data_IF_562823237687
#
_entry.id   IF_562823237687
#
_cell.length_a   1.000
_cell.length_b   1.000
_cell.length_c   1.000
_cell.angle_alpha   90.00
_cell.angle_beta   90.00
_cell.angle_gamma   90.00
#
_symmetry.space_group_name_H-M   'P 1'
#
loop_
_entity.id
_entity.type
_entity.pdbx_description
1 polymer ?
#
# COMPACT_ATOMS: atom_id res chain seq x y z
N UNK A 1 -27.93 -10.41 11.69
CA UNK A 1 -28.53 -8.97 10.96
C UNK A 1 -27.75 -8.25 10.34
N UNK A 2 -27.23 -8.81 8.92
CA UNK A 2 -26.91 -8.02 8.35
C UNK A 2 -26.97 -6.41 8.08
N UNK A 3 -25.68 -6.09 8.68
CA UNK A 3 -26.16 -3.83 8.42
C UNK A 3 -25.83 -3.95 7.28
N UNK A 4 -26.80 -2.89 6.53
CA UNK A 4 -27.16 -2.61 5.20
C UNK A 4 -25.18 -2.24 4.90
N UNK A 5 -25.27 -1.81 3.37
CA UNK A 5 -24.25 -1.14 2.52
C UNK A 5 -23.75 -0.15 3.42
N UNK A 6 -24.54 0.64 3.34
CA UNK A 6 -24.24 2.14 3.92
C UNK A 6 -23.95 2.56 5.61
N UNK A 7 -24.93 1.43 6.43
CA UNK A 7 -24.17 0.99 7.44
C UNK A 7 -22.73 0.92 7.61
N UNK A 8 -22.60 0.06 7.13
CA UNK A 8 -21.28 -0.24 6.85
C UNK A 8 -20.09 0.34 6.69
N UNK A 9 -20.25 0.84 5.96
CA UNK A 9 -19.67 1.99 4.95
C UNK A 9 -19.30 3.58 6.14
N UNK A 10 -20.33 3.56 6.32
CA UNK A 10 -20.71 4.91 7.74
C UNK A 10 -19.90 4.51 8.95
N UNK A 11 -19.85 3.16 9.49
CA UNK A 11 -19.57 2.55 10.75
C UNK A 11 -17.55 2.49 10.27
N UNK A 12 -17.23 2.23 9.13
CA UNK A 12 -15.94 2.72 8.69
C UNK A 12 -15.47 3.97 8.46
N UNK A 13 -15.93 4.62 7.71
CA UNK A 13 -15.55 6.27 7.92
C UNK A 13 -15.77 6.80 9.35
N UNK A 14 -16.37 6.51 10.51
CA UNK A 14 -16.14 6.92 11.80
C UNK A 14 -14.92 6.73 12.48
N UNK A 15 -14.69 4.87 11.98
CA UNK A 15 -13.64 4.44 12.90
C UNK A 15 -12.12 4.89 12.33
N UNK A 16 -12.30 5.64 10.85
CA UNK A 16 -10.91 6.03 9.97
C UNK A 16 -10.87 7.32 10.55
N UNK A 17 -11.89 8.24 11.12
CA UNK A 17 -11.89 9.77 11.63
C UNK A 17 -10.85 9.67 13.32
N UNK A 18 -11.44 8.04 13.76
CA UNK A 18 -10.88 8.02 15.09
C UNK A 18 -9.59 7.86 15.35
N UNK A 19 -9.11 6.74 14.34
CA UNK A 19 -7.82 6.29 13.55
C UNK A 19 -6.66 7.30 13.19
N UNK A 20 -7.38 8.56 12.45
CA UNK A 20 -6.84 9.96 12.01
C UNK A 20 -6.83 10.93 13.47
N UNK A 21 -7.85 11.02 14.12
CA UNK A 21 -7.44 11.80 15.62
C UNK A 21 -5.88 11.18 16.23
N UNK A 22 -6.20 9.89 16.20
CA UNK A 22 -5.64 9.34 17.52
C UNK A 22 -4.01 10.23 16.43
N UNK A 23 -3.55 9.46 15.37
CA UNK A 23 -2.41 9.43 14.73
C UNK A 23 -1.66 11.21 15.02
N UNK A 24 -2.62 12.15 14.83
CA UNK A 24 -2.71 13.39 14.79
C UNK A 24 -2.27 14.03 16.45
N UNK A 25 -2.78 13.17 17.11
CA UNK A 25 -2.43 13.49 18.45
C UNK A 25 -1.18 13.63 19.46
N UNK A 26 -0.55 12.46 18.32
CA UNK A 26 1.53 12.47 19.01
C UNK A 26 1.85 13.51 17.93
N UNK A 27 1.53 14.17 16.64
CA UNK A 27 2.15 15.55 15.90
C UNK A 27 2.87 16.88 17.26
N UNK A 28 3.96 16.65 17.21
CA UNK A 28 4.52 17.66 17.79
C UNK A 28 4.44 19.40 17.64
N UNK A 29 4.60 19.84 18.07
CA UNK A 29 4.09 21.12 18.28
C UNK A 29 5.14 22.04 16.71
N UNK A 30 6.50 21.30 16.25
CA UNK A 30 7.13 22.10 15.73
C UNK A 30 6.80 21.24 14.23
N UNK A 31 5.78 20.52 14.49
CA UNK A 31 5.25 19.25 12.90
C UNK A 31 6.13 18.06 13.04
N UNK A 32 6.72 18.03 13.77
CA UNK A 32 7.82 16.32 13.42
C UNK A 32 6.30 15.63 14.57
N UNK A 33 6.97 14.35 13.89
CA UNK A 33 6.24 13.07 14.51
C UNK A 33 7.14 11.54 14.71
N UNK A 34 7.94 12.61 15.48
CA UNK A 34 9.09 11.50 16.34
C UNK A 34 8.65 11.73 17.83
N UNK A 35 8.84 10.70 18.77
CA UNK A 35 9.07 10.91 19.92
C UNK A 35 9.44 9.21 20.73
N UNK A 36 9.71 9.51 21.53
CA UNK A 36 10.63 8.35 22.40
C UNK A 36 9.39 6.86 22.36
N UNK A 37 10.13 5.68 21.75
CA UNK A 37 9.44 4.62 21.36
C UNK A 37 8.50 4.54 20.17
N UNK A 38 9.04 5.64 18.96
CA UNK A 38 8.35 5.59 18.04
C UNK A 38 9.97 5.24 17.42
N UNK A 39 9.68 4.84 15.91
CA UNK A 39 10.44 4.49 15.01
C UNK A 39 10.92 5.96 14.16
N UNK A 40 12.50 5.71 14.19
CA UNK A 40 12.69 7.00 13.46
C UNK A 40 12.63 7.41 12.61
N UNK A 41 11.43 6.26 11.60
CA UNK A 41 11.61 6.32 10.40
C UNK A 41 9.59 6.32 9.70
N UNK A 42 9.29 6.33 10.95
CA UNK A 42 7.61 6.04 11.19
C UNK A 42 6.39 7.03 10.39
N UNK A 43 6.76 7.80 9.70
CA UNK A 43 6.34 9.12 9.48
C UNK A 43 5.68 8.98 8.28
N UNK A 44 5.96 7.99 7.17
CA UNK A 44 6.07 8.14 6.04
C UNK A 44 4.71 7.83 5.13
N UNK A 45 3.76 7.49 6.37
CA UNK A 45 1.83 7.20 5.91
C UNK A 45 1.53 8.01 6.07
N UNK A 46 1.92 9.29 7.15
CA UNK A 46 1.21 10.04 8.01
C UNK A 46 0.82 11.43 6.65
N UNK A 47 1.14 11.71 5.56
CA UNK A 47 1.26 12.59 5.11
C UNK A 47 0.04 12.24 4.05
N UNK A 48 0.34 11.07 3.54
CA UNK A 48 -1.23 10.64 2.46
C UNK A 48 -2.12 10.32 3.56
N UNK A 49 -2.21 9.88 4.73
CA UNK A 49 -3.44 9.17 5.65
C UNK A 49 -4.11 10.90 5.99
N UNK A 50 -3.75 12.16 6.47
CA UNK A 50 -3.90 12.81 6.74
C UNK A 50 -4.74 14.03 5.70
N UNK A 51 -3.70 14.29 4.55
CA UNK A 51 -4.82 14.61 3.35
C UNK A 51 -5.79 14.26 3.04
N UNK A 52 -6.24 12.34 3.08
CA UNK A 52 -7.27 12.18 2.62
C UNK A 52 -8.43 12.50 3.47
N UNK A 53 -8.10 12.81 4.49
CA UNK A 53 -9.88 13.03 5.89
C UNK A 53 -9.49 14.73 5.61
N UNK A 54 -8.57 15.21 5.14
CA UNK A 54 -9.21 16.90 5.07
C UNK A 54 -7.93 17.50 6.10
N UNK A 55 -7.09 16.97 6.68
CA UNK A 55 -6.13 17.30 7.72
C UNK A 55 -4.89 17.63 6.92
N UNK A 56 -5.18 18.91 6.16
CA UNK A 56 -4.30 19.25 5.12
C UNK A 56 -2.46 19.91 5.93
N UNK A 57 -3.36 20.88 6.98
CA UNK A 57 -2.75 21.61 7.57
C UNK A 57 -1.25 21.30 8.32
N UNK A 58 -2.01 19.75 9.24
CA UNK A 58 -1.17 19.08 10.11
C UNK A 58 0.00 17.98 8.89
N UNK A 59 -0.42 17.29 7.74
CA UNK A 59 0.62 17.60 6.46
C UNK A 59 1.54 18.20 6.00
N UNK A 60 1.10 19.60 5.92
CA UNK A 60 2.23 20.75 5.57
C UNK A 60 2.93 20.72 6.80
N UNK A 61 2.55 20.83 8.45
CA UNK A 61 3.48 21.20 9.05
C UNK A 61 4.70 19.78 9.23
N UNK A 62 4.43 18.60 8.82
CA UNK A 62 4.96 17.29 8.85
C UNK A 62 5.96 17.25 7.58
N UNK A 63 5.36 18.15 6.55
CA UNK A 63 6.66 17.55 5.53
C UNK A 63 7.28 19.26 5.73
N UNK A 64 7.43 20.26 5.80
CA UNK A 64 8.35 21.44 6.71
C UNK A 64 8.85 20.66 7.40
N UNK A 65 8.84 19.74 8.15
CA UNK A 65 9.78 19.27 9.60
C UNK A 65 10.49 18.44 8.66
N UNK A 66 9.88 17.42 7.83
CA UNK A 66 10.46 16.21 7.23
C UNK A 66 11.82 17.24 5.98
N UNK A 67 11.49 18.29 6.01
CA UNK A 67 12.46 18.76 4.62
C UNK A 67 13.69 19.66 5.25
N UNK A 68 13.21 19.91 6.42
CA UNK A 68 14.36 20.59 6.97
C UNK A 68 15.08 19.47 7.98
N UNK A 69 14.98 18.41 8.74
CA UNK A 69 15.47 17.54 9.65
C UNK A 69 15.55 16.39 8.73
N UNK A 70 14.81 15.77 7.60
CA UNK A 70 15.06 14.23 7.28
C UNK A 70 15.57 13.99 5.70
N UNK A 71 15.27 15.22 5.06
CA UNK A 71 15.44 14.83 3.45
C UNK A 71 17.05 15.38 3.31
N UNK A 72 17.24 14.43 2.82
CA UNK A 72 18.91 14.45 2.15
C UNK A 72 19.34 15.13 0.43
N UNK A 73 19.56 15.57 0.06
CA UNK A 73 19.88 16.39 -1.00
C UNK A 73 20.11 15.58 -2.12
N UNK A 74 20.41 14.01 -2.13
CA UNK A 74 19.77 13.15 -3.20
C UNK A 74 18.34 12.50 -3.11
N UNK A 75 17.74 13.48 -2.17
CA UNK A 75 16.11 12.34 -2.23
C UNK A 75 16.14 11.44 -1.37
N UNK A 76 17.18 10.92 -0.76
CA UNK A 76 16.72 10.14 0.42
C UNK A 76 16.04 10.54 1.24
N UNK A 77 15.66 9.55 2.32
CA UNK A 77 14.92 9.98 3.87
C UNK A 77 16.32 9.38 4.61
N UNK A 78 17.24 10.03 5.65
CA UNK A 78 18.27 9.87 6.58
C UNK A 78 17.84 8.41 7.19
N UNK A 79 16.34 8.36 7.71
CA UNK A 79 16.37 6.63 8.79
C UNK A 79 15.80 6.35 7.89
N UNK A 80 15.54 6.29 6.55
CA UNK A 80 14.97 4.96 5.22
C UNK A 80 16.04 4.36 5.20
N UNK A 81 16.89 4.19 5.36
CA UNK A 81 17.90 3.50 4.60
C UNK A 81 17.63 2.71 3.35
N UNK A 82 17.44 3.38 2.57
CA UNK A 82 17.00 3.37 1.14
C UNK A 82 15.50 2.59 0.65
N UNK A 83 14.59 2.57 1.90
CA UNK A 83 13.52 1.73 1.78
C UNK A 83 12.42 2.18 0.82
N UNK A 84 12.41 1.13 -0.35
CA UNK A 84 11.57 2.17 -2.05
C UNK A 84 10.11 2.13 -1.20
N UNK A 85 9.79 1.23 -0.28
CA UNK A 85 8.16 1.08 0.12
C UNK A 85 7.53 2.59 0.81
N UNK A 86 8.88 2.97 1.84
CA UNK A 86 8.32 4.12 2.24
C UNK A 86 8.79 5.17 2.00
N UNK A 87 9.51 5.33 0.87
CA UNK A 87 9.58 6.43 0.28
C UNK A 87 8.55 6.81 -0.62
N UNK A 88 8.37 5.61 -1.56
CA UNK A 88 6.93 5.25 -2.52
C UNK A 88 5.35 5.92 -1.72
N UNK A 89 5.40 6.02 -0.10
CA UNK A 89 4.44 6.60 0.41
C UNK A 89 4.55 7.89 0.95
N UNK A 90 5.82 8.35 0.81
CA UNK A 90 5.55 9.52 1.47
C UNK A 90 5.71 10.44 -0.05
N UNK A 91 6.04 10.43 -0.64
CA UNK A 91 5.76 10.65 -2.24
C UNK A 91 4.77 10.86 -2.44
N UNK A 92 3.70 9.58 -2.73
CA UNK A 92 2.53 10.07 -2.64
C UNK A 92 1.50 11.22 -1.78
N UNK A 93 1.69 11.17 -0.52
CA UNK A 93 1.32 11.99 0.55
C UNK A 93 1.77 13.43 0.45
N UNK A 94 2.99 13.63 -0.35
CA UNK A 94 3.83 14.98 -0.45
C UNK A 94 3.11 15.75 -1.90
N UNK A 95 3.22 14.47 -2.84
CA UNK A 95 2.52 15.39 -3.82
C UNK A 95 1.06 15.54 -4.47
N UNK A 96 -0.01 14.26 -3.47
CA UNK A 96 -1.31 14.87 -3.29
C UNK A 96 -1.52 16.45 -2.44
N UNK A 97 -0.44 16.49 -1.77
CA UNK A 97 -0.59 17.95 -0.52
C UNK A 97 -0.17 19.26 -1.92
N UNK A 98 0.25 18.73 -3.19
CA UNK A 98 0.86 19.95 -3.66
C UNK A 98 2.80 20.21 -3.63
N UNK A 99 3.20 19.61 -2.43
CA UNK A 99 4.53 19.52 -1.92
C UNK A 99 5.47 19.20 -2.85
N UNK A 100 6.10 20.19 -3.54
CA UNK A 100 7.09 19.43 -4.65
C UNK A 100 8.70 19.55 -4.22
N UNK A 101 8.42 20.24 -3.46
CA UNK A 101 9.93 20.97 -2.75
C UNK A 101 10.04 19.10 -1.93
N UNK A 102 9.30 18.54 -1.51
CA UNK A 102 9.16 17.43 -1.34
C UNK A 102 9.68 16.52 -1.84
N UNK A 103 8.08 16.17 -2.73
CA UNK A 103 7.76 15.05 -3.58
C UNK A 103 8.99 14.98 -4.53
N UNK A 104 9.56 16.13 -5.14
CA UNK A 104 10.09 16.01 -6.56
C UNK A 104 12.04 15.11 -6.10
N UNK A 105 12.15 15.57 -4.91
CA UNK A 105 13.48 14.67 -4.95
C UNK A 105 12.94 13.47 -4.48
N UNK A 106 12.27 13.17 -3.99
CA UNK A 106 12.17 11.91 -3.25
C UNK A 106 11.59 11.16 -4.16
N UNK A 107 11.12 11.80 -5.32
CA UNK A 107 10.82 10.96 -6.65
C UNK A 107 11.80 10.49 -7.35
N UNK A 108 13.02 11.28 -7.53
CA UNK A 108 14.14 11.43 -8.11
C UNK A 108 14.87 10.66 -7.36
N UNK A 109 15.12 10.24 -6.21
CA UNK A 109 15.49 9.29 -5.20
C UNK A 109 14.80 7.31 -5.95
N UNK A 110 13.26 7.63 -5.83
CA UNK A 110 12.94 5.90 -5.97
C UNK A 110 13.34 6.02 -7.76
N UNK A 111 13.01 6.78 -8.60
CA UNK A 111 13.74 6.74 -10.11
C UNK A 111 15.40 5.76 -10.07
N UNK A 112 16.15 6.40 -9.35
CA UNK A 112 17.31 5.80 -8.93
C UNK A 112 17.58 4.45 -8.66
N UNK A 113 16.50 4.00 -7.83
CA UNK A 113 16.27 2.22 -7.24
C UNK A 113 16.01 1.80 -8.37
N UNK A 114 15.60 1.94 -9.57
CA UNK A 114 14.94 0.94 -10.51
C UNK A 114 16.37 0.02 -11.10
N UNK A 115 15.81 -1.12 -11.29
CA UNK A 115 16.88 -2.00 -12.31
C UNK A 115 16.20 -2.36 -13.28
N UNK A 116 17.17 -2.51 -14.46
CA UNK A 116 17.43 -2.71 -15.50
C UNK A 116 15.52 -3.26 -16.35
N UNK A 117 15.31 -4.67 -15.37
CA UNK A 117 14.49 -5.83 -15.57
C UNK A 117 12.98 -4.78 -15.22
N UNK A 118 12.60 -3.27 -15.06
CA UNK A 118 11.92 -2.96 -14.85
C UNK A 118 11.36 -2.70 -12.95
N UNK A 119 12.12 -3.52 -12.65
CA UNK A 119 12.09 -4.21 -10.82
C UNK A 119 12.57 -2.98 -10.00
N UNK A 120 11.66 -3.25 -8.78
CA UNK A 120 12.06 -2.31 -7.40
C UNK A 120 12.74 -3.09 -6.59
N UNK A 121 13.81 -3.13 -5.47
CA UNK A 121 13.91 -3.85 -4.56
C UNK A 121 13.02 -3.60 -3.50
N UNK A 122 13.36 -3.88 -2.50
CA UNK A 122 12.38 -3.64 -0.80
C UNK A 122 13.18 -2.50 -0.54
N UNK A 123 14.79 -3.03 -0.12
CA UNK A 123 16.02 -1.65 0.12
C UNK A 123 16.84 -1.89 -0.95
N UNK A 124 16.81 -0.19 -1.25
CA UNK A 124 17.86 -0.15 -2.59
C UNK A 124 19.41 -0.74 -2.46
N UNK A 125 19.93 -1.11 -3.38
CA UNK A 125 20.88 -1.69 -3.19
C UNK A 125 20.90 -3.56 -3.48
N UNK A 126 19.73 -3.92 -3.23
CA UNK A 126 19.28 -5.30 -2.47
C UNK A 126 18.97 -5.84 -4.02
N UNK A 127 19.46 -7.27 -4.43
CA UNK A 127 19.56 -8.09 -5.33
C UNK A 127 18.62 -8.95 -5.88
N UNK A 128 17.67 -9.33 -4.98
CA UNK A 128 16.46 -9.17 -5.51
C UNK A 128 15.45 -8.02 -5.15
N UNK A 129 14.74 -8.04 -6.27
CA UNK A 129 13.45 -7.19 -6.93
C UNK A 129 11.81 -8.34 -5.83
N UNK A 130 11.14 -6.72 -5.82
CA UNK A 130 9.93 -7.33 -4.31
C UNK A 130 8.62 -6.80 -5.49
N UNK A 131 7.73 -7.80 -5.59
CA UNK A 131 6.67 -7.17 -5.90
C UNK A 131 5.65 -5.97 -5.07
N UNK A 132 6.10 -5.63 -4.17
CA UNK A 132 5.57 -4.54 -3.34
C UNK A 132 6.45 -3.53 -3.25
N UNK A 133 7.51 -3.67 -3.91
CA UNK A 133 8.57 -2.41 -3.96
C UNK A 133 7.99 -1.51 -5.86
N UNK A 134 8.04 -2.91 -6.42
CA UNK A 134 7.71 -2.70 -7.76
C UNK A 134 6.28 -1.81 -7.95
N UNK A 135 5.33 -2.35 -7.44
CA UNK A 135 4.12 -2.31 -7.63
C UNK A 135 3.85 -1.11 -7.07
N UNK A 136 4.32 -0.53 -5.70
CA UNK A 136 3.88 0.65 -5.25
C UNK A 136 4.44 1.72 -5.82
N UNK A 137 6.01 1.36 -6.02
CA UNK A 137 6.67 2.75 -7.40
C UNK A 137 5.57 2.93 -8.45
N UNK A 138 5.39 1.75 -8.94
CA UNK A 138 4.71 1.58 -10.38
C UNK A 138 3.19 2.73 -10.31
N UNK A 139 2.61 2.87 -9.36
CA UNK A 139 1.70 3.60 -8.30
C UNK A 139 2.24 4.52 -7.94
N UNK A 140 3.31 4.85 -7.24
CA UNK A 140 3.64 6.74 -7.54
C UNK A 140 4.25 7.03 -8.81
N UNK A 141 4.60 6.17 -9.89
CA UNK A 141 4.48 6.68 -11.28
C UNK A 141 3.59 7.35 -11.93
N UNK A 142 1.98 6.97 -11.63
CA UNK A 142 1.11 7.33 -12.30
C UNK A 142 0.71 8.81 -11.52
N UNK A 143 1.02 8.78 -9.96
CA UNK A 143 0.70 10.32 -9.34
C UNK A 143 1.67 11.31 -9.80
N UNK A 144 2.76 10.92 -10.57
CA UNK A 144 3.87 11.41 -11.04
C UNK A 144 3.71 12.06 -12.54
N UNK A 145 2.74 11.14 -13.21
CA UNK A 145 2.30 11.12 -14.69
C UNK A 145 3.51 10.41 -15.54
N UNK A 146 4.15 9.60 -14.51
CA UNK A 146 5.50 8.91 -15.44
C UNK A 146 4.84 7.48 -15.92
N UNK A 147 4.33 7.62 -17.08
CA UNK A 147 3.08 6.43 -17.59
C UNK A 147 4.61 4.99 -17.89
N UNK A 148 5.43 5.62 -18.55
CA UNK A 148 6.72 4.81 -19.41
C UNK A 148 6.95 4.35 -18.05
N UNK A 149 7.54 4.86 -17.00
CA UNK A 149 7.86 3.80 -15.84
C UNK A 149 6.94 2.78 -15.13
N UNK A 150 5.58 3.52 -15.01
CA UNK A 150 4.49 2.89 -14.47
C UNK A 150 4.13 0.91 -15.35
N UNK A 151 4.22 1.33 -16.90
CA UNK A 151 4.17 0.32 -17.61
C UNK A 151 5.60 -0.70 -17.36
N UNK A 152 7.04 -0.20 -17.13
CA UNK A 152 7.91 -0.72 -16.62
C UNK A 152 7.52 -1.53 -15.77
N UNK A 153 7.12 -1.09 -14.31
CA UNK A 153 6.94 -1.47 -13.21
C UNK A 153 5.87 -2.74 -13.53
N UNK A 154 4.89 -2.88 -14.12
CA UNK A 154 3.95 -3.27 -14.36
C UNK A 154 4.07 -4.75 -15.28
N UNK A 155 5.08 -4.60 -16.36
CA UNK A 155 5.71 -5.54 -17.18
C UNK A 155 6.62 -6.39 -15.98
N UNK A 156 7.53 -6.05 -15.07
CA UNK A 156 8.04 -6.62 -13.91
C UNK A 156 7.10 -7.56 -13.29
N UNK A 157 5.92 -7.20 -12.82
CA UNK A 157 4.92 -7.30 -12.13
C UNK A 157 4.07 -8.55 -12.77
N UNK A 158 3.67 -8.48 -14.36
CA UNK A 158 3.13 -9.35 -15.06
C UNK A 158 4.32 -10.45 -15.33
N UNK A 159 5.81 -10.41 -15.57
CA UNK A 159 6.53 -11.19 -15.90
C UNK A 159 6.20 -12.10 -14.11
N UNK A 160 6.55 -11.70 -12.86
CA UNK A 160 6.46 -12.50 -11.95
C UNK A 160 5.04 -13.32 -12.12
N UNK A 161 4.02 -13.09 -12.31
CA UNK A 161 2.55 -13.43 -12.33
C UNK A 161 2.61 -14.92 -13.58
N UNK A 162 3.31 -14.57 -14.83
CA UNK A 162 3.52 -15.22 -15.50
C UNK A 162 4.23 -16.87 -15.61
N UNK A 163 5.71 -16.39 -14.57
CA UNK A 163 6.23 -17.57 -14.23
C UNK A 163 5.81 -17.94 -13.18
N UNK A 164 4.86 -18.55 -12.60
CA UNK A 164 4.18 -19.11 -11.20
C UNK A 164 4.14 -20.39 -11.61
N UNK A 165 5.05 -21.34 -11.22
CA UNK A 165 5.17 -22.72 -11.10
C UNK A 165 3.88 -23.39 -10.80
N UNK A 166 3.30 -23.19 -10.01
CA UNK A 166 2.41 -23.61 -9.04
C UNK A 166 1.14 -22.79 -9.03
N UNK A 167 -0.41 -23.33 -8.35
CA UNK A 167 -1.50 -23.11 -8.37
C UNK A 167 -1.89 -22.64 -6.82
N UNK A 168 -0.76 -23.53 -5.94
CA UNK A 168 -0.87 -23.34 -4.83
C UNK A 168 -0.41 -22.63 -3.69
N UNK A 169 0.75 -21.72 -4.23
CA UNK A 169 0.97 -20.68 -3.79
C UNK A 169 1.51 -19.38 -4.97
N UNK A 170 2.07 -18.08 -4.50
CA UNK A 170 2.61 -16.72 -5.07
C UNK A 170 3.68 -16.54 -4.83
N UNK A 171 4.72 -17.07 -5.56
CA UNK A 171 5.95 -16.08 -5.59
C UNK A 171 6.04 -14.88 -5.78
N UNK A 172 6.72 -13.71 -5.02
CA UNK A 172 6.70 -12.90 -4.78
C UNK A 172 7.46 -11.88 -5.44
N UNK A 173 8.94 -12.32 -5.75
CA UNK A 173 10.45 -12.18 -5.83
C UNK A 173 11.39 -12.22 -7.07
N UNK A 174 11.58 -11.71 -7.87
CA UNK A 174 12.68 -12.06 -9.15
C UNK A 174 14.25 -11.71 -9.07
N UNK A 175 14.83 -12.44 -9.69
CA UNK A 175 16.01 -11.85 -9.78
C UNK A 175 16.48 -11.03 -11.09
N UNK A 176 17.68 -10.25 -10.58
CA UNK A 176 18.05 -9.62 -11.42
C UNK A 176 18.07 -9.52 -13.11
N UNK A 177 18.14 -10.92 -13.34
CA UNK A 177 18.17 -11.70 -14.70
C UNK A 177 16.71 -11.52 -15.46
N UNK A 178 15.68 -10.91 -14.61
CA UNK A 178 14.26 -11.26 -14.70
C UNK A 178 13.20 -12.43 -14.77
N UNK A 179 14.11 -13.54 -14.23
CA UNK A 179 13.38 -14.83 -14.00
C UNK A 179 12.83 -15.15 -12.20
N UNK A 180 12.19 -15.45 -11.89
CA UNK A 180 11.47 -15.64 -10.25
C UNK A 180 12.21 -16.38 -9.63
N UNK A 181 12.36 -15.98 -8.71
CA UNK A 181 12.82 -15.81 -7.29
C UNK A 181 12.30 -17.28 -6.55
N UNK A 182 12.28 -18.47 -6.29
CA UNK A 182 11.74 -19.41 -5.60
C UNK A 182 12.73 -20.60 -4.92
N UNK A 183 11.37 -21.52 -4.26
CA UNK A 183 12.83 -22.43 -3.19
C UNK A 183 14.17 -23.00 -3.58
N UNK A 184 13.83 -23.14 -4.94
CA UNK A 184 14.86 -23.85 -5.68
C UNK A 184 16.10 -23.27 -6.00
N UNK A 185 16.27 -21.47 -5.93
CA UNK A 185 17.00 -20.57 -5.52
C UNK A 185 17.72 -20.29 -4.23
N UNK A 186 16.62 -20.54 -3.42
CA UNK A 186 16.94 -20.55 -1.85
C UNK A 186 15.93 -20.82 -1.26
N UNK A 187 15.82 -21.67 0.53
CA UNK A 187 14.92 -22.02 1.24
C UNK A 187 14.46 -21.16 1.62
N UNK A 188 14.90 -19.69 1.80
CA UNK A 188 13.79 -18.37 1.87
C UNK A 188 13.52 -17.88 1.32
N UNK A 189 13.63 -18.04 -0.14
CA UNK A 189 12.10 -17.56 -0.93
C UNK A 189 11.18 -17.47 -0.66
N UNK A 190 10.35 -16.47 -0.54
CA UNK A 190 9.05 -15.88 -0.13
C UNK A 190 7.82 -15.90 -0.97
N UNK A 191 6.60 -16.49 -0.71
CA UNK A 191 5.55 -16.80 -1.04
C UNK A 191 4.90 -16.89 -0.41
N UNK A 192 3.35 -16.50 -1.08
CA UNK A 192 2.18 -16.28 -0.39
C UNK A 192 1.59 -18.15 -0.15
N UNK A 193 1.43 -18.98 0.84
CA UNK A 193 0.62 -20.44 0.49
C UNK A 193 -0.42 -20.06 0.47
N UNK A 194 -1.37 -20.46 -0.19
CA UNK A 194 -3.24 -20.50 -0.25
C UNK A 194 -3.41 -21.38 0.63
N UNK A 195 -2.98 -21.84 1.35
CA UNK A 195 -3.63 -22.67 2.76
C UNK A 195 -3.26 -22.28 4.08
N UNK A 196 -2.59 -20.85 3.95
CA UNK A 196 -2.05 -20.55 5.10
C UNK A 196 -2.88 -19.12 5.51
N UNK A 197 -2.96 -18.61 6.66
CA UNK A 197 -3.16 -16.94 7.05
C UNK A 197 -1.83 -16.56 7.50
N UNK A 198 -2.34 -15.12 7.83
CA UNK A 198 -1.01 -13.66 8.10
C UNK A 198 0.16 -14.14 7.53
N UNK A 199 0.09 -13.39 6.06
CA UNK A 199 0.93 -13.74 5.36
C UNK A 199 1.05 -12.12 4.20
N UNK A 200 1.47 -12.37 3.66
CA UNK A 200 2.80 -10.87 2.94
C UNK A 200 1.70 -10.86 2.23
N UNK A 201 0.41 -10.24 2.22
CA UNK A 201 -1.00 -10.97 0.71
C UNK A 201 -0.92 -9.13 0.17
N UNK A 202 -0.19 -8.04 1.16
CA UNK A 202 0.27 -7.01 0.02
C UNK A 202 1.02 -6.83 -1.10
N UNK A 203 1.61 -8.00 -1.26
CA UNK A 203 2.56 -8.14 -2.57
C UNK A 203 2.07 -8.58 -3.60
N UNK A 204 0.67 -9.05 -3.94
CA UNK A 204 0.10 -9.12 -4.87
C UNK A 204 -0.77 -7.90 -4.67
N UNK A 205 -1.83 -7.75 -3.75
CA UNK A 205 -2.68 -7.03 -3.72
C UNK A 205 -2.37 -5.69 -4.42
N UNK A 206 -0.80 -4.60 -4.18
CA UNK A 206 -0.45 -3.79 -5.10
C UNK A 206 -0.18 -4.10 -6.58
N UNK A 207 0.38 -5.15 -6.80
CA UNK A 207 0.83 -5.74 -8.37
C UNK A 207 -1.26 -5.61 -8.63
N UNK A 208 -1.86 -5.89 -8.54
CA UNK A 208 -3.33 -5.48 -8.78
C UNK A 208 -3.93 -4.58 -8.90
N UNK A 209 -3.45 -3.84 -7.77
CA UNK A 209 -3.84 -2.35 -8.12
C UNK A 209 -3.59 -1.12 -8.91
N UNK A 210 -1.98 -1.48 -9.54
CA UNK A 210 -1.17 -1.18 -10.39
C UNK A 210 -1.86 -1.45 -12.11
N UNK A 211 -2.58 -2.42 -11.95
CA UNK A 211 -3.08 -3.19 -13.53
C UNK A 211 -4.25 -2.54 -13.32
N UNK A 212 -5.50 -2.50 -12.44
CA UNK A 212 -6.45 -1.62 -12.52
C UNK A 212 -6.09 -0.22 -12.64
N UNK A 213 -4.95 0.53 -12.13
CA UNK A 213 -5.20 1.92 -12.60
C UNK A 213 -4.44 2.53 -14.20
N UNK A 214 -3.64 1.13 -14.23
CA UNK A 214 -2.98 0.98 -15.93
C UNK A 214 -4.45 1.22 -16.69
N UNK A 215 -4.70 -0.04 -16.38
CA UNK A 215 -6.42 -0.36 -17.05
C UNK A 215 -7.24 1.44 -16.93
N UNK A 216 -7.47 1.99 -16.36
CA UNK A 216 -8.16 3.27 -15.87
C UNK A 216 -7.51 3.93 -17.50
N UNK A 217 -5.95 3.73 -17.24
CA UNK A 217 -5.80 5.09 -18.17
C UNK A 217 -5.69 5.12 -19.39
N UNK A 218 -5.20 3.25 -20.03
CA UNK A 218 -4.95 3.12 -21.34
C UNK A 218 -6.29 2.09 -21.76
N UNK A 219 -6.89 1.67 -20.94
CA UNK A 219 -8.14 1.04 -21.83
C UNK A 219 -7.60 -0.42 -22.59
N UNK A 220 -6.34 -1.28 -22.31
CA UNK A 220 -5.70 -2.02 -22.61
C UNK A 220 -6.16 -3.01 -21.86
N UNK A 221 -6.78 -4.14 -22.58
CA UNK A 221 -7.23 -5.24 -21.44
C UNK A 221 -6.32 -6.48 -20.81
N UNK A 222 -4.86 -6.21 -21.37
CA UNK A 222 -4.13 -7.20 -20.42
C UNK A 222 -4.02 -6.92 -19.50
N UNK A 223 -4.03 -5.41 -19.00
CA UNK A 223 -3.97 -4.77 -17.16
C UNK A 223 -5.51 -5.61 -17.05
N UNK A 224 -6.10 -5.09 -17.03
CA UNK A 224 -7.63 -5.83 -16.38
C UNK A 224 -7.65 -7.31 -16.49
N UNK A 225 -6.94 -8.06 -17.13
CA UNK A 225 -7.30 -9.75 -17.59
C UNK A 225 -6.08 -9.59 -16.39
N UNK A 226 -4.75 -9.40 -15.94
CA UNK A 226 -3.83 -9.51 -15.22
C UNK A 226 -4.39 -9.29 -13.62
N UNK A 227 -5.09 -8.10 -13.80
CA UNK A 227 -5.87 -7.72 -11.92
C UNK A 227 -6.77 -8.85 -12.18
N UNK A 228 -7.63 -9.46 -12.54
CA UNK A 228 -7.96 -10.58 -12.40
C UNK A 228 -7.52 -12.07 -12.12
N UNK A 229 -6.35 -12.42 -12.74
CA UNK A 229 -5.49 -13.33 -12.34
C UNK A 229 -5.00 -13.10 -10.69
N UNK A 230 -5.02 -12.16 -10.31
CA UNK A 230 -4.02 -11.57 -9.38
C UNK A 230 -5.65 -11.94 -8.58
N UNK A 231 -6.62 -11.35 -8.58
CA UNK A 231 -7.80 -11.07 -7.85
C UNK A 231 -8.44 -12.89 -7.47
N UNK A 232 -8.19 -13.43 -8.72
CA UNK A 232 -8.65 -15.03 -8.52
C UNK A 232 -7.59 -16.01 -7.47
N UNK A 233 -6.48 -15.18 -7.50
CA UNK A 233 -5.27 -16.05 -6.93
C UNK A 233 -5.73 -15.45 -4.68
N UNK A 234 -6.12 -14.23 -5.28
CA UNK A 234 -6.71 -13.66 -3.45
C UNK A 234 -7.77 -14.57 -3.39
N UNK A 235 -8.77 -14.88 -3.95
CA UNK A 235 -9.89 -15.92 -3.46
C UNK A 235 -9.24 -17.19 -3.13
N UNK A 236 -8.50 -17.87 -3.70
CA UNK A 236 -8.24 -18.97 -3.07
C UNK A 236 -7.61 -19.31 -1.96
N UNK A 237 -6.92 -17.75 -1.53
CA UNK A 237 -6.28 -17.71 -0.06
C UNK A 237 -7.13 -17.89 0.96
N UNK A 238 -6.78 -17.75 2.42
CA UNK A 238 -7.45 -18.27 3.39
C UNK A 238 -7.97 -17.18 3.51
N UNK A 239 -9.04 -16.87 4.37
CA UNK A 239 -10.31 -15.96 4.99
C UNK A 239 -9.67 -14.46 5.23
N UNK A 240 -8.58 -14.75 5.98
CA UNK A 240 -7.85 -13.47 6.30
C UNK A 240 -7.53 -12.64 5.42
N UNK A 241 -7.59 -13.28 4.07
CA UNK A 241 -6.74 -12.45 2.91
C UNK A 241 -7.26 -11.11 2.39
N UNK A 242 -8.85 -10.85 3.03
CA UNK A 242 -8.80 -9.45 3.40
C UNK A 242 -9.98 -9.28 4.46
N UNK A 243 -9.01 -9.84 5.72
CA UNK A 243 -9.89 -9.36 7.06
C UNK A 243 -8.16 -10.01 7.93
N UNK A 244 -7.03 -9.11 7.51
CA UNK A 244 -5.84 -9.40 8.33
C UNK A 244 -5.60 -7.86 8.16
N UNK A 245 -4.36 -7.10 9.21
CA UNK A 245 -3.66 -5.88 9.02
C UNK A 245 -2.81 -5.55 7.44
N UNK A 246 -2.46 -7.17 7.35
CA UNK A 246 -1.35 -7.03 5.76
C UNK A 246 -2.45 -6.87 4.39
N UNK A 247 -3.73 -6.74 4.87
CA UNK A 247 -4.98 -6.97 3.87
C UNK A 247 -5.25 -5.51 2.97
N UNK A 248 -5.50 -4.93 3.86
CA UNK A 248 -5.78 -3.35 3.14
C UNK A 248 -5.44 -2.62 2.06
N UNK A 249 -4.39 -3.34 1.38
CA UNK A 249 -4.20 -2.71 0.11
C UNK A 249 -4.49 -4.10 -0.66
N UNK A 250 -4.97 -5.34 -0.60
CA UNK A 250 -5.99 -6.18 -1.28
C UNK A 250 -7.43 -5.33 -1.18
N UNK A 251 -7.84 -5.26 -0.21
CA UNK A 251 -9.34 -4.20 -0.44
C UNK A 251 -9.49 -3.29 -1.24
N UNK A 252 -8.34 -2.36 -1.41
CA UNK A 252 -7.70 -1.43 -2.03
C UNK A 252 -8.13 -1.24 -3.58
N UNK A 253 -7.26 -2.83 -3.88
CA UNK A 253 -7.26 -3.18 -5.26
C UNK A 253 -8.50 -3.71 -5.49
N UNK A 254 -9.14 -4.54 -4.75
CA UNK A 254 -10.94 -5.21 -4.91
C UNK A 254 -11.57 -3.92 -5.23
N UNK A 255 -11.39 -2.83 -4.14
CA UNK A 255 -12.75 -1.40 -4.41
C UNK A 255 -12.32 -1.37 -6.18
N UNK A 256 -11.06 -0.80 -6.45
CA UNK A 256 -11.10 -0.53 -7.77
C UNK A 256 -11.22 -1.47 -8.89
N UNK A 257 -10.94 -3.19 -8.70
CA UNK A 257 -11.72 -3.70 -9.83
C UNK A 257 -13.06 -4.22 -9.68
N UNK A 258 -13.36 -4.15 -8.74
CA UNK A 258 -15.55 -3.80 -8.62
C UNK A 258 -15.61 -2.61 -9.61
N UNK A 259 -15.50 -1.42 -9.25
CA UNK A 259 -15.65 -0.30 -9.72
C UNK A 259 -15.45 -0.15 -11.53
N UNK A 260 -14.46 -1.18 -11.86
CA UNK A 260 -14.01 -0.87 -13.38
C UNK A 260 -14.91 -2.23 -13.52
N UNK A 261 -15.51 -3.70 -12.90
CA UNK A 261 -16.24 -4.80 -13.60
C UNK A 261 -17.33 -5.09 -13.11
N UNK A 262 -17.60 -4.62 -12.01
CA UNK A 262 -18.77 -4.87 -11.24
C UNK A 262 -18.94 -6.27 -10.94
N UNK A 263 -18.21 -7.21 -10.51
CA UNK A 263 -17.73 -8.41 -10.00
C UNK A 263 -17.57 -8.10 -8.32
N UNK A 264 -18.81 -8.49 -7.91
CA UNK A 264 -19.43 -8.32 -6.45
C UNK A 264 -18.79 -8.85 -5.68
N UNK A 265 -18.10 -9.95 -6.08
CA UNK A 265 -16.80 -10.79 -5.24
C UNK A 265 -15.59 -9.83 -4.75
N UNK A 266 -15.33 -8.69 -5.94
CA UNK A 266 -14.42 -7.72 -5.37
C UNK A 266 -15.22 -6.65 -4.23
N UNK A 267 -16.73 -6.16 -4.59
CA UNK A 267 -17.42 -5.56 -3.60
C UNK A 267 -16.86 -5.84 -2.54
N UNK A 268 -17.34 -7.69 -2.20
CA UNK A 268 -17.50 -8.07 -1.47
C UNK A 268 -16.55 -8.24 -0.31
N UNK A 269 -15.20 -8.42 -0.65
CA UNK A 269 -13.69 -8.57 -0.18
C UNK A 269 -13.55 -7.38 0.18
N UNK A 270 -13.56 -6.23 -0.47
CA UNK A 270 -12.96 -4.54 0.21
C UNK A 270 -14.36 -4.47 1.57
N UNK A 271 -15.39 -4.88 1.40
CA UNK A 271 -16.14 -4.81 2.48
C UNK A 271 -16.36 -5.55 3.83
N UNK A 272 -15.40 -6.85 3.82
CA UNK A 272 -14.84 -7.86 4.54
C UNK A 272 -13.57 -6.72 5.42
N UNK A 273 -12.85 -6.16 4.80
CA UNK A 273 -11.66 -5.73 5.26
C UNK A 273 -12.25 -4.15 5.98
N UNK A 274 -13.76 -3.23 5.65
CA UNK A 274 -14.16 -2.22 6.38
C UNK A 274 -14.49 -3.07 7.62
N UNK A 275 -15.20 -4.06 7.47
CA UNK A 275 -15.59 -4.66 8.59
C UNK A 275 -14.65 -5.05 9.99
N UNK A 276 -13.70 -5.22 9.30
CA UNK A 276 -12.01 -5.49 10.14
C UNK A 276 -11.72 -4.38 10.82
N UNK A 277 -11.68 -3.37 10.06
CA UNK A 277 -11.37 -1.87 10.52
C UNK A 277 -12.22 -1.67 11.93
N UNK A 278 -13.53 -1.78 11.31
CA UNK A 278 -14.73 -1.45 12.67
C UNK A 278 -14.35 -2.32 13.87
N UNK A 279 -14.50 -3.58 13.44
CA UNK A 279 -14.48 -4.94 14.33
C UNK A 279 -13.26 -4.94 15.40
N UNK A 280 -12.21 -3.98 15.10
CA UNK A 280 -10.91 -4.84 15.80
C UNK A 280 -9.79 -2.92 15.85
N UNK A 281 -10.84 -2.13 16.19
CA UNK A 281 -10.73 -0.65 16.21
C UNK A 281 -10.21 -0.73 17.94
N UNK A 282 -9.29 0.38 18.68
CA UNK A 282 -8.92 -0.48 19.99
C UNK A 282 -9.68 0.77 20.42
N UNK A 283 -10.05 1.38 21.80
CA UNK A 283 -10.75 2.16 22.10
C UNK A 283 -10.07 4.16 22.10
N UNK A 284 -8.84 3.65 21.88
CA UNK A 284 -7.53 5.04 21.90
C UNK A 284 -7.86 5.69 20.06
N UNK A 285 -8.39 4.20 19.82
CA UNK A 285 -8.45 4.63 17.65
C UNK A 285 -7.35 4.20 16.94
N UNK A 286 -6.24 4.01 17.65
CA UNK A 286 -5.13 2.98 17.06
C UNK A 286 -5.91 1.15 16.92
N UNK A 287 -4.80 0.75 16.51
CA UNK A 287 -5.21 -0.94 16.32
C UNK A 287 -4.21 -1.46 16.48
N UNK A 288 -4.11 -2.79 16.68
CA UNK A 288 -3.34 -3.99 17.66
C UNK A 288 -3.54 -5.31 18.17
N UNK A 289 -2.92 -6.40 17.05
CA UNK A 289 -3.36 -7.60 17.30
C UNK A 289 -2.18 -8.50 18.20
N UNK A 290 -2.79 -9.40 18.34
CA UNK A 290 -2.31 -10.67 19.32
C UNK A 290 -1.21 -10.85 19.17
N UNK A 291 -0.61 -11.12 17.78
CA UNK A 291 0.28 -11.71 17.29
C UNK A 291 1.68 -10.43 17.10
N UNK A 292 1.69 -9.15 17.62
CA UNK A 292 2.33 -7.91 17.45
C UNK A 292 3.00 -7.81 18.92
N UNK A 293 3.77 -6.91 18.78
CA UNK A 293 4.60 -6.28 20.34
C UNK A 293 3.55 -5.07 20.34
N UNK A 294 2.91 -5.04 21.88
CA UNK A 294 2.39 -4.60 22.40
C UNK A 294 3.09 -2.45 22.53
N UNK A 295 3.44 -2.18 21.45
CA UNK A 295 4.60 -0.79 21.13
C UNK A 295 3.38 0.27 20.25
N UNK A 296 3.60 1.55 20.46
CA UNK A 296 2.61 2.74 20.40
C UNK A 296 2.83 2.84 18.81
N UNK A 297 4.00 2.22 18.33
CA UNK A 297 4.16 2.54 17.11
C UNK A 297 3.18 1.63 15.64
N UNK A 298 2.88 0.56 16.27
CA UNK A 298 2.47 -0.45 15.63
C UNK A 298 0.72 0.18 15.45
N UNK A 299 0.61 0.87 16.75
CA UNK A 299 -0.96 1.53 17.16
C UNK A 299 -0.94 2.16 15.83
N UNK A 300 0.41 3.06 16.00
CA UNK A 300 0.08 4.06 14.61
C UNK A 300 0.39 3.88 13.32
N UNK A 301 1.27 2.85 13.31
CA UNK A 301 1.08 2.61 11.72
C UNK A 301 0.04 1.93 11.05
N UNK A 302 -0.60 1.07 11.97
CA UNK A 302 -1.83 0.30 11.59
C UNK A 302 -2.86 1.69 11.14
N UNK A 303 -3.03 2.16 11.81
CA UNK A 303 -3.80 3.72 12.03
C UNK A 303 -3.81 4.46 10.71
N UNK A 304 -2.66 4.67 10.22
CA UNK A 304 -2.15 5.47 9.15
C UNK A 304 -2.80 4.78 7.80
N UNK A 305 -2.14 3.26 7.91
CA UNK A 305 -2.46 2.56 6.72
C UNK A 305 -4.01 2.34 6.53
N UNK A 306 -4.67 2.11 7.91
CA UNK A 306 -6.05 1.59 7.10
C UNK A 306 -6.97 2.72 6.79
N UNK A 307 -6.69 4.31 7.59
CA UNK A 307 -6.87 5.34 7.35
C UNK A 307 -7.47 5.59 5.47
N UNK A 308 -6.23 5.07 5.21
CA UNK A 308 -5.85 5.40 3.59
C UNK A 308 -6.61 4.07 2.56
N UNK A 309 -6.75 2.93 3.49
CA UNK A 309 -7.39 2.08 2.23
C UNK A 309 -8.62 1.98 2.79
N UNK A 310 -8.95 1.84 4.03
CA UNK A 310 -11.05 2.44 4.27
C UNK A 310 -11.17 3.87 3.23
N UNK A 311 -10.67 4.75 3.54
CA UNK A 311 -11.26 5.90 2.77
C UNK A 311 -11.03 6.06 1.35
N UNK A 312 -9.95 5.46 0.99
CA UNK A 312 -9.78 5.44 -0.77
C UNK A 312 -10.92 4.31 -1.35
N UNK A 313 -10.95 2.94 -0.71
CA UNK A 313 -11.96 1.92 -0.77
C UNK A 313 -13.54 2.49 -0.66
N UNK A 314 -13.86 3.09 0.44
CA UNK A 314 -14.80 3.96 0.38
C UNK A 314 -15.34 4.52 -1.18
N UNK A 315 -14.54 5.51 -1.00
CA UNK A 315 -14.80 6.45 -2.44
C UNK A 315 -15.14 6.07 -3.96
N UNK A 316 -14.15 5.02 -4.13
CA UNK A 316 -14.02 4.50 -5.26
C UNK A 316 -15.49 3.43 -5.27
N UNK A 317 -15.61 2.73 -4.25
CA UNK A 317 -16.50 1.88 -4.26
C UNK A 317 -18.10 2.63 -4.19
N UNK A 318 -18.32 3.89 -3.56
CA UNK A 318 -19.45 4.34 -3.29
C UNK A 318 -19.92 5.34 -4.95
N UNK A 319 -18.84 5.69 -5.48
CA UNK A 319 -19.42 5.71 -7.50
C UNK A 319 -20.14 4.79 -8.30
N UNK A 320 -20.39 3.33 -7.65
CA UNK A 320 -20.92 2.58 -8.56
C UNK A 320 -22.47 1.93 -7.92
N UNK A 321 -22.27 2.25 -6.20
CA UNK A 321 -23.23 1.70 -5.31
C UNK A 321 -24.17 2.37 -4.60
N UNK A 322 -23.81 3.98 -4.93
CA UNK A 322 -24.62 4.94 -4.47
C UNK A 322 -25.22 5.16 -6.05
#
# INVERSE_FOLDING_TARGET
>A
MSNSINEQVAACREAIRKAVDFQISYQRPDGGYIWDGYAVDAYHKQAYSWSLTGHFAEGHKLLDWIKANKLQPDGQLEAYNGDVYKHAWLFQGAQRLGRFDVAVPVWNFLKSCQYANGGFPHFKGNKVIRAIGTAWTGVSALYAGDLALAKQCAACCLSMQNQQPRDDRYYFQMKLDGTLYTEADSPDAGFIDTAKTKQCYWEVGFSMLLMCKLYQITQDPTWLESARRFFEFKLRCQDDAFAYWGSGKSALAAAHYFAITGDERARDASLRFMRFVVETQKPNGGFQYEDEPDELLIYVDHAACFSVWGTESISIMTGRIL
#
